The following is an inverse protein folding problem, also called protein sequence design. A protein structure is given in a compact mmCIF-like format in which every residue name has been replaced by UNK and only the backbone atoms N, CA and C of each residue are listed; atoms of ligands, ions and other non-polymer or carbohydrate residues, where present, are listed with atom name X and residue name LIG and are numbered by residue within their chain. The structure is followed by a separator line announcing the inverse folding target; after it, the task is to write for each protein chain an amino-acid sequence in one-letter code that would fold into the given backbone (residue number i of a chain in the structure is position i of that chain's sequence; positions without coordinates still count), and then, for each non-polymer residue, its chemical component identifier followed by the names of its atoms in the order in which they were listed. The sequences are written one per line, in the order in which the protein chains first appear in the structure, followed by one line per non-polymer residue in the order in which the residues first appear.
data_IF_289963090778
#
_entry.id   IF_289963090778
#
_cell.length_a   1.000
_cell.length_b   1.000
_cell.length_c   1.000
_cell.angle_alpha   90.00
_cell.angle_beta   90.00
_cell.angle_gamma   90.00
#
_symmetry.space_group_name_H-M   'P 1'
#
loop_
_entity.id
_entity.type
_entity.pdbx_description
1 polymer ?
#
# COMPACT_ATOMS: atom_id res chain seq x y z
N UNK A 1 0.86 -8.27 24.62
CA UNK A 1 1.46 -7.88 23.19
C UNK A 1 0.53 -7.76 22.14
N UNK A 2 0.81 -6.07 22.07
CA UNK A 2 0.11 -5.47 20.76
C UNK A 2 -0.20 -5.78 19.02
N UNK A 3 -1.36 -5.79 18.91
CA UNK A 3 -1.74 -5.94 17.48
C UNK A 3 -1.16 -4.25 16.74
N UNK A 4 -0.11 -4.93 15.74
CA UNK A 4 0.51 -4.41 15.34
C UNK A 4 -0.56 -3.78 13.61
N UNK A 5 -1.53 -4.07 13.36
CA UNK A 5 -1.94 -4.22 12.45
C UNK A 5 -2.65 -2.91 11.72
N UNK A 6 -3.08 -2.77 12.96
CA UNK A 6 -4.09 -1.34 12.46
C UNK A 6 -3.21 0.16 12.76
N UNK A 7 -1.73 0.02 13.15
CA UNK A 7 -0.80 1.08 13.21
C UNK A 7 -0.07 0.86 12.17
N UNK A 8 -0.06 -0.27 11.37
CA UNK A 8 0.73 0.00 9.94
C UNK A 8 -0.07 0.28 9.01
N UNK A 9 -2.20 -0.04 8.73
CA UNK A 9 -2.58 0.96 8.70
C UNK A 9 -2.51 2.23 8.23
N UNK A 10 -2.14 2.90 9.63
CA UNK A 10 -2.01 4.12 9.88
C UNK A 10 -1.13 5.16 9.23
N UNK A 11 -0.17 4.29 9.39
CA UNK A 11 1.15 4.95 8.78
C UNK A 11 0.88 5.00 7.02
N UNK A 12 0.04 4.01 6.89
CA UNK A 12 -0.17 4.00 5.17
C UNK A 12 -0.76 5.39 4.87
N UNK A 13 -1.92 5.39 5.24
CA UNK A 13 -2.67 6.42 5.61
C UNK A 13 -2.11 7.69 5.85
N UNK A 14 -1.94 7.92 6.95
CA UNK A 14 -1.70 9.13 7.09
C UNK A 14 0.01 9.62 5.77
N UNK A 15 0.71 8.67 5.44
CA UNK A 15 1.79 8.98 4.72
C UNK A 15 1.12 9.57 3.36
N UNK A 16 0.45 8.40 2.67
CA UNK A 16 0.29 8.29 1.24
C UNK A 16 -1.83 8.91 1.03
N UNK A 17 -2.40 9.32 1.93
CA UNK A 17 -3.76 9.99 2.11
C UNK A 17 -3.54 11.58 1.40
N UNK A 18 -4.09 11.63 0.07
CA UNK A 18 -3.79 13.38 -0.47
C UNK A 18 -3.25 13.89 -1.19
N UNK A 19 -2.02 12.52 -1.64
CA UNK A 19 -0.81 13.22 -2.32
C UNK A 19 -1.28 13.31 -3.45
N UNK A 20 -0.64 14.50 -4.02
CA UNK A 20 -0.95 14.94 -5.60
C UNK A 20 0.29 14.09 -6.44
N UNK A 21 -0.01 13.34 -7.31
CA UNK A 21 0.83 13.14 -8.72
C UNK A 21 -0.02 13.86 -9.80
N UNK A 22 0.74 14.67 -11.02
CA UNK A 22 0.10 14.84 -11.93
C UNK A 22 -1.39 15.75 -11.51
N UNK A 23 -0.99 16.40 -11.10
CA UNK A 23 -1.95 17.55 -10.69
C UNK A 23 -3.59 16.58 -9.94
N UNK A 24 -3.13 15.64 -9.80
CA UNK A 24 -4.49 14.51 -9.29
C UNK A 24 -4.36 14.37 -8.20
N UNK A 25 -5.17 14.93 -7.17
CA UNK A 25 -5.55 13.90 -5.48
C UNK A 25 -5.38 12.47 -5.64
N UNK A 26 -4.70 12.61 -4.72
CA UNK A 26 -5.00 10.80 -4.71
C UNK A 26 -5.45 10.33 -3.52
N UNK A 27 -6.04 9.12 -3.04
CA UNK A 27 -6.69 8.94 -1.68
C UNK A 27 -6.26 8.07 -1.67
N UNK A 28 -6.28 7.06 -0.47
CA UNK A 28 -5.87 5.53 -0.10
C UNK A 28 -6.64 5.21 0.78
N UNK A 29 -7.52 4.09 0.71
CA UNK A 29 -8.46 3.43 1.07
C UNK A 29 -8.59 1.97 1.68
N UNK A 30 -9.14 1.48 2.83
CA UNK A 30 -8.65 0.69 3.64
C UNK A 30 -9.74 -0.55 3.02
N UNK A 31 -11.12 -0.47 2.38
CA UNK A 31 -11.71 -2.02 2.27
C UNK A 31 -12.97 -1.25 1.20
N UNK A 32 -12.97 0.15 1.78
CA UNK A 32 -14.33 0.59 0.38
C UNK A 32 -14.09 1.81 0.08
N UNK A 33 -14.59 1.92 -1.41
CA UNK A 33 -14.08 3.21 -2.36
C UNK A 33 -15.22 4.11 -2.55
N UNK A 34 -15.08 5.03 -2.45
CA UNK A 34 -16.23 6.08 -2.90
C UNK A 34 -16.58 6.05 -4.15
N UNK A 35 -17.65 6.42 -4.48
CA UNK A 35 -18.05 6.21 -5.79
C UNK A 35 -17.16 7.71 -6.75
N UNK A 36 -17.10 7.60 -7.85
CA UNK A 36 -16.23 8.59 -8.73
C UNK A 36 -15.12 8.89 -8.67
N UNK A 37 -14.24 8.01 -8.21
CA UNK A 37 -12.97 7.96 -7.77
C UNK A 37 -12.26 7.29 -9.35
N UNK A 38 -11.40 7.50 -10.36
CA UNK A 38 -10.66 7.26 -11.00
C UNK A 38 -9.28 7.23 -11.15
N UNK A 39 -8.41 7.49 -9.53
CA UNK A 39 -7.33 7.22 -9.43
C UNK A 39 -7.44 6.89 -7.70
N UNK A 40 -6.65 5.85 -7.42
CA UNK A 40 -6.15 5.48 -5.83
C UNK A 40 -5.76 4.46 -5.52
N UNK A 41 -5.73 4.36 -4.44
CA UNK A 41 -4.87 3.18 -3.78
C UNK A 41 -5.63 2.57 -2.63
N UNK A 42 -5.65 1.43 -2.90
CA UNK A 42 -6.34 0.20 -2.07
C UNK A 42 -5.22 -0.63 -1.00
N UNK A 43 -5.77 -0.58 0.28
CA UNK A 43 -4.78 -1.63 1.15
C UNK A 43 -5.70 -2.47 1.37
N UNK A 44 -5.04 -3.94 0.28
CA UNK A 44 -6.33 -5.07 -0.09
C UNK A 44 -6.07 -6.14 0.86
N UNK A 45 -4.56 -6.69 1.28
CA UNK A 45 -4.51 -7.71 1.73
C UNK A 45 -3.23 -7.65 2.95
N UNK A 46 -3.54 -8.06 4.21
CA UNK A 46 -2.50 -7.62 5.32
C UNK A 46 -2.61 -8.74 6.20
N UNK A 47 -1.44 -9.20 6.41
CA UNK A 47 -1.18 -10.72 7.05
C UNK A 47 -0.38 -10.58 8.08
N UNK A 48 0.16 -11.01 9.60
CA UNK A 48 1.04 -11.40 9.72
C UNK A 48 1.21 -12.62 10.63
N UNK A 49 2.61 -13.23 10.54
CA UNK A 49 2.85 -13.92 11.67
C UNK A 49 3.96 -13.96 12.70
N UNK A 50 3.82 -14.41 14.03
CA UNK A 50 4.76 -13.80 15.04
C UNK A 50 6.22 -14.61 14.45
N UNK A 51 7.28 -13.74 14.90
CA UNK A 51 8.26 -14.27 14.84
C UNK A 51 8.91 -15.43 15.69
N UNK A 52 9.94 -15.35 15.22
CA UNK A 52 11.02 -16.69 15.87
C UNK A 52 10.68 -16.50 17.87
N UNK A 53 10.28 -17.48 18.33
CA UNK A 53 9.86 -17.42 19.65
C UNK A 53 11.20 -17.67 20.45
N UNK A 54 12.34 -17.73 20.01
CA UNK A 54 13.51 -17.54 20.80
C UNK A 54 14.21 -16.37 20.89
N UNK A 55 13.86 -15.66 20.33
CA UNK A 55 14.59 -14.09 20.44
C UNK A 55 13.48 -13.27 21.52
N UNK A 56 14.18 -12.73 22.15
CA UNK A 56 13.84 -11.84 23.31
C UNK A 56 13.02 -10.64 23.17
N UNK A 57 12.82 -10.19 21.87
CA UNK A 57 11.82 -9.01 21.29
C UNK A 57 10.61 -9.55 20.59
N UNK A 58 10.31 -10.90 20.57
CA UNK A 58 9.43 -11.46 19.89
C UNK A 58 8.68 -10.80 18.76
N UNK A 59 9.56 -10.58 17.72
CA UNK A 59 9.12 -9.57 16.36
C UNK A 59 8.27 -9.92 15.42
N UNK A 60 7.22 -9.17 14.87
CA UNK A 60 6.20 -9.68 14.02
C UNK A 60 6.85 -9.79 12.48
N UNK A 61 6.24 -10.90 11.87
CA UNK A 61 6.42 -10.75 10.28
C UNK A 61 5.40 -10.47 9.77
N UNK A 62 5.33 -9.07 9.01
CA UNK A 62 3.85 -8.81 8.38
C UNK A 62 4.27 -8.25 6.99
N UNK A 63 2.80 -8.32 6.62
CA UNK A 63 2.91 -7.99 5.14
C UNK A 63 1.28 -7.24 5.14
N UNK A 64 1.51 -5.79 4.18
CA UNK A 64 0.82 -5.58 3.31
C UNK A 64 0.57 -5.21 2.31
N UNK A 65 -0.54 -5.03 1.22
CA UNK A 65 -0.41 -4.99 -0.07
C UNK A 65 -1.27 -3.80 -0.06
N UNK A 66 -0.49 -2.89 -1.01
CA UNK A 66 -1.02 -1.81 -1.55
C UNK A 66 -1.23 -1.76 -3.48
N UNK A 67 -2.52 -1.29 -4.05
CA UNK A 67 -3.48 -1.48 -4.86
C UNK A 67 -3.30 -0.50 -5.24
N UNK A 68 -2.54 0.38 -6.10
CA UNK A 68 -2.47 1.39 -7.01
C UNK A 68 -3.40 1.10 -8.10
N UNK A 69 -4.60 1.80 -8.45
CA UNK A 69 -5.81 1.71 -9.21
C UNK A 69 -6.09 2.89 -10.31
N UNK A 70 -5.90 2.83 -11.57
CA UNK A 70 -6.32 4.09 -12.11
C UNK A 70 -7.20 3.39 -13.15
N UNK A 71 -8.54 4.12 -13.31
CA UNK A 71 -10.04 4.08 -14.19
C UNK A 71 -10.02 5.16 -15.29
N UNK A 72 -9.98 4.54 -16.61
CA UNK A 72 -10.11 5.13 -17.75
C UNK A 72 -11.79 4.93 -18.57
N UNK A 73 -12.93 5.94 -18.25
CA UNK A 73 -13.81 5.59 -19.29
C UNK A 73 -14.09 6.07 -20.73
N UNK A 74 -14.57 5.60 -21.64
CA UNK A 74 -14.38 5.57 -23.05
C UNK A 74 -13.28 6.37 -23.66
N UNK A 75 -12.33 6.02 -23.18
CA UNK A 75 -10.99 6.72 -23.37
C UNK A 75 -9.89 5.59 -23.84
N UNK A 76 -9.26 5.66 -24.09
CA UNK A 76 -7.67 4.88 -24.39
C UNK A 76 -6.65 5.42 -23.24
N UNK A 77 -6.90 3.94 -22.23
CA UNK A 77 -5.67 4.45 -21.19
C UNK A 77 -4.44 4.23 -21.50
N UNK A 78 -3.44 4.54 -20.11
CA UNK A 78 -2.22 4.50 -20.39
C UNK A 78 -1.85 4.14 -18.76
N UNK A 79 -0.85 3.31 -18.90
CA UNK A 79 -0.09 3.01 -17.42
C UNK A 79 0.84 4.01 -16.58
N UNK A 80 0.77 5.48 -17.48
CA UNK A 80 1.82 5.92 -17.05
C UNK A 80 1.79 6.75 -15.35
N UNK A 81 0.15 6.88 -15.38
CA UNK A 81 -0.58 7.77 -14.29
C UNK A 81 -0.24 6.51 -12.87
N UNK A 82 -0.27 5.76 -13.31
CA UNK A 82 -0.41 4.72 -12.40
C UNK A 82 1.35 3.85 -12.20
N UNK A 83 2.11 4.35 -12.80
CA UNK A 83 3.56 4.21 -13.02
C UNK A 83 3.95 5.48 -12.24
N UNK A 84 3.42 6.37 -12.08
CA UNK A 84 3.62 7.89 -11.33
C UNK A 84 3.36 7.76 -9.78
N UNK A 85 2.25 7.23 -9.83
CA UNK A 85 1.87 7.02 -8.74
C UNK A 85 2.71 6.42 -7.81
N UNK A 86 2.46 5.23 -8.56
CA UNK A 86 3.75 3.71 -7.79
C UNK A 86 5.25 4.59 -7.17
N UNK A 87 5.52 5.05 -8.14
CA UNK A 87 6.54 5.82 -7.75
C UNK A 87 6.85 7.46 -6.65
N UNK A 88 5.83 7.40 -6.52
CA UNK A 88 5.48 8.44 -5.29
C UNK A 88 5.17 7.62 -3.95
N UNK A 89 4.64 6.72 -4.20
CA UNK A 89 4.55 5.86 -3.12
C UNK A 89 5.93 5.18 -2.39
N UNK A 90 6.72 4.52 -3.29
CA UNK A 90 7.84 4.16 -3.30
C UNK A 90 8.89 5.41 -2.37
N UNK A 91 8.60 6.22 -2.75
CA UNK A 91 9.61 7.54 -2.50
C UNK A 91 8.76 8.24 -0.79
N UNK A 92 7.81 7.71 -0.91
CA UNK A 92 7.39 8.35 0.43
C UNK A 92 7.49 7.04 1.15
N UNK A 93 7.47 6.23 1.03
CA UNK A 93 7.48 4.76 2.01
C UNK A 93 8.86 4.11 2.17
N UNK A 94 9.72 4.96 2.11
CA UNK A 94 11.12 4.26 1.85
C UNK A 94 11.66 4.04 3.86
N UNK A 95 11.33 4.97 4.51
CA UNK A 95 11.29 4.78 5.82
C UNK A 95 9.73 4.10 6.33
N UNK A 96 9.69 3.29 6.56
CA UNK A 96 7.95 3.18 7.64
C UNK A 96 8.29 3.03 8.80
N UNK A 97 7.86 3.49 9.28
CA UNK A 97 7.47 4.17 11.02
C UNK A 97 5.96 3.38 11.53
N UNK A 98 6.04 2.26 12.61
CA UNK A 98 5.19 1.79 13.25
C UNK A 98 4.88 2.41 14.75
N UNK A 99 3.60 2.96 14.75
CA UNK A 99 3.38 3.78 16.21
C UNK A 99 3.78 2.55 17.11
N UNK A 100 4.52 3.03 18.30
CA UNK A 100 4.74 1.71 19.48
C UNK A 100 5.62 0.48 18.81
N UNK A 101 6.31 0.88 17.78
CA UNK A 101 6.86 -0.80 17.15
C UNK A 101 7.90 0.11 16.46
N UNK A 102 9.49 -1.17 16.51
CA UNK A 102 10.31 -0.91 16.07
C UNK A 102 10.81 -1.28 14.80
N UNK A 103 10.72 -1.25 13.41
CA UNK A 103 10.78 -1.37 12.50
C UNK A 103 11.95 -1.80 11.79
N UNK A 104 12.69 -3.23 11.88
CA UNK A 104 13.93 -3.77 11.86
C UNK A 104 14.17 -4.08 10.94
N UNK A 105 13.89 -4.55 9.50
CA UNK A 105 13.90 -5.02 8.35
C UNK A 105 12.37 -4.31 7.58
N UNK A 106 12.33 -3.74 6.20
CA UNK A 106 11.77 -3.25 5.10
C UNK A 106 12.19 -3.78 3.90
N UNK A 107 11.32 -4.94 3.37
CA UNK A 107 11.21 -4.92 1.91
C UNK A 107 10.35 -5.15 1.52
N UNK A 108 10.29 -4.92 -0.42
CA UNK A 108 8.99 -4.82 -1.31
C UNK A 108 8.84 -6.16 -2.12
N UNK A 109 8.30 -6.30 -2.31
CA UNK A 109 7.85 -7.05 -3.58
C UNK A 109 6.92 -6.81 -4.32
N UNK A 110 6.73 -6.66 -5.61
CA UNK A 110 6.01 -6.60 -6.78
C UNK A 110 5.50 -7.25 -7.50
N UNK A 111 4.12 -7.61 -7.00
CA UNK A 111 2.95 -8.61 -7.76
C UNK A 111 2.93 -8.36 -9.08
N UNK A 112 2.74 -8.99 -9.82
CA UNK A 112 2.15 -9.09 -11.61
C UNK A 112 1.17 -7.72 -11.68
N UNK A 113 1.01 -6.79 -12.62
CA UNK A 113 0.79 -5.90 -12.99
C UNK A 113 -0.93 -6.02 -13.29
N UNK A 114 -2.09 -5.80 -13.45
CA UNK A 114 -3.74 -6.32 -13.67
C UNK A 114 -3.66 -5.65 -14.45
N UNK A 115 -3.94 -5.83 -15.73
CA UNK A 115 -5.04 -4.79 -16.58
C UNK A 115 -6.30 -5.71 -16.99
N UNK A 116 -7.62 -4.57 -16.70
CA UNK A 116 -8.96 -5.20 -17.50
C UNK A 116 -9.36 -4.16 -17.97
N UNK A 117 -9.61 -4.45 -19.48
CA UNK A 117 -10.09 -3.47 -20.26
C UNK A 117 -11.25 -4.07 -21.32
N UNK A 118 -12.07 -3.30 -21.23
CA UNK A 118 -13.70 -3.71 -21.40
C UNK A 118 -13.78 -2.80 -22.97
N UNK A 119 -14.91 -2.54 -23.56
CA UNK A 119 -15.34 -1.66 -24.39
C UNK A 119 -15.61 -0.07 -23.75
N UNK A 120 -15.63 -0.19 -22.41
CA UNK A 120 -15.97 1.15 -22.18
C UNK A 120 -15.18 1.37 -21.12
N UNK A 121 -14.17 1.06 -20.74
CA UNK A 121 -13.19 1.11 -19.80
C UNK A 121 -12.08 0.21 -19.60
N UNK A 122 -11.15 1.08 -19.00
CA UNK A 122 -9.76 0.52 -18.85
C UNK A 122 -9.29 0.89 -17.35
N UNK A 123 -9.23 -0.49 -16.67
CA UNK A 123 -8.72 -0.37 -15.49
C UNK A 123 -7.20 -1.37 -15.33
N UNK A 124 -6.34 -0.35 -14.84
CA UNK A 124 -4.76 -0.47 -14.56
C UNK A 124 -4.72 -0.87 -12.85
N UNK A 125 -3.94 -2.19 -12.69
CA UNK A 125 -3.98 -1.92 -11.39
C UNK A 125 -2.29 -2.46 -10.96
N UNK A 126 -1.07 -1.72 -10.28
CA UNK A 126 -0.51 -2.03 -9.94
C UNK A 126 -0.23 -2.05 -8.44
N UNK A 127 0.58 -3.33 -8.02
CA UNK A 127 0.74 -3.79 -6.49
C UNK A 127 2.02 -3.75 -5.98
N UNK A 128 2.04 -3.33 -4.59
CA UNK A 128 3.16 -3.41 -3.95
C UNK A 128 3.07 -4.20 -2.62
N UNK A 129 3.82 -4.94 -2.18
CA UNK A 129 3.55 -5.72 -1.45
C UNK A 129 5.30 -5.28 -0.16
N UNK A 130 4.38 -4.70 0.72
CA UNK A 130 5.54 -4.53 2.12
C UNK A 130 5.11 -5.47 3.09
N UNK A 131 6.69 -5.64 3.16
CA UNK A 131 7.21 -6.44 3.78
C UNK A 131 7.91 -6.40 5.68
N UNK A 132 7.38 -6.37 5.97
CA UNK A 132 7.91 -5.23 7.25
C UNK A 132 8.22 -6.34 8.80
N UNK A 133 9.10 -5.96 9.72
CA UNK A 133 9.96 -7.31 10.19
C UNK A 133 9.85 -5.85 11.40
N UNK A 134 8.82 -6.72 12.52
CA UNK A 134 8.99 -5.50 13.62
C UNK A 134 8.54 -6.06 14.51
N UNK A 135 9.18 -5.14 16.12
CA UNK A 135 9.12 -5.72 17.52
C UNK A 135 8.66 -4.18 18.17
N UNK A 136 7.73 -4.84 19.57
CA UNK A 136 6.89 -4.22 20.38
C UNK A 136 8.01 -3.14 21.19
N UNK A 137 7.45 -2.07 20.96
CA UNK A 137 8.80 -1.42 21.86
C UNK A 137 8.45 -1.09 23.46
N UNK A 138 9.24 -1.86 24.33
CA UNK A 138 9.48 -1.43 26.01
C UNK A 138 8.14 -0.29 26.43
#
# INVERSE_FOLDING_TARGET
MRNPDKYIRQYFYNTLNGMSVNGKTISIHDYRIPDNKDAYILMTTQQKSEGDPTKCDTPWDCYITLDVVTIYNNIAGSRLLADDIMEEVMKRTQNVLVSGFTVKKQSLDFPPDISTITSTQAIFRKLVTFNLIISENE
#
